data_IF_511875359244
#
_entry.id   IF_511875359244
#
_cell.length_a   1.000
_cell.length_b   1.000
_cell.length_c   1.000
_cell.angle_alpha   90.00
_cell.angle_beta   90.00
_cell.angle_gamma   90.00
#
_symmetry.space_group_name_H-M   'P 1'
#
loop_
_entity.id
_entity.type
_entity.pdbx_description
1 polymer ?
#
# COMPACT_ATOMS: atom_id res chain seq x y z
N UNK A 1 -7.81 10.57 -15.11
CA UNK A 1 -9.21 11.12 -14.17
C UNK A 1 -9.47 10.45 -13.08
N UNK A 2 -9.30 11.24 -11.89
CA UNK A 2 -9.07 10.65 -10.58
C UNK A 2 -10.56 9.02 -10.48
N UNK A 3 -10.44 7.99 -10.18
CA UNK A 3 -11.28 6.95 -9.93
C UNK A 3 -11.82 7.53 -8.80
N UNK A 4 -12.97 7.73 -8.47
CA UNK A 4 -13.90 7.95 -7.47
C UNK A 4 -13.57 6.38 -6.31
N UNK A 5 -13.09 7.27 -4.94
CA UNK A 5 -13.06 5.70 -3.95
C UNK A 5 -14.27 4.81 -4.00
N UNK A 6 -14.65 3.86 -4.17
CA UNK A 6 -15.31 2.95 -4.08
C UNK A 6 -15.21 1.57 -3.57
N UNK A 7 -15.52 1.47 -2.24
CA UNK A 7 -14.88 0.19 -1.28
C UNK A 7 -15.55 -1.22 -2.13
N UNK A 8 -16.68 -1.23 -2.80
CA UNK A 8 -17.13 -2.39 -3.12
C UNK A 8 -16.19 -3.01 -3.94
N UNK A 9 -16.17 -1.58 -5.31
CA UNK A 9 -14.71 -2.11 -6.34
C UNK A 9 -13.51 -2.06 -6.21
N UNK A 10 -13.19 -1.67 -4.75
CA UNK A 10 -11.67 -1.82 -4.36
C UNK A 10 -12.03 -3.41 -3.38
N UNK A 11 -12.56 -3.87 -2.70
CA UNK A 11 -12.91 -5.29 -2.68
C UNK A 11 -13.03 -6.40 -3.67
N UNK A 12 -13.84 -6.07 -4.73
CA UNK A 12 -13.93 -6.87 -6.01
C UNK A 12 -12.47 -6.83 -6.46
N UNK A 13 -11.22 -5.71 -6.86
CA UNK A 13 -10.21 -6.13 -7.09
C UNK A 13 -9.63 -7.07 -6.46
N UNK A 14 -9.58 -7.10 -5.59
CA UNK A 14 -8.74 -7.94 -3.86
C UNK A 14 -9.09 -8.90 -4.54
N UNK A 15 -10.14 -9.30 -4.45
CA UNK A 15 -10.76 -11.07 -4.54
C UNK A 15 -10.79 -11.36 -5.89
N UNK A 16 -10.64 -10.25 -7.24
CA UNK A 16 -9.90 -11.27 -8.44
C UNK A 16 -8.75 -11.41 -8.38
N UNK A 17 -8.15 -10.80 -8.03
CA UNK A 17 -6.44 -10.89 -8.16
C UNK A 17 -6.02 -12.01 -7.23
N UNK A 18 -6.82 -12.23 -5.65
CA UNK A 18 -6.81 -13.52 -5.08
C UNK A 18 -6.81 -14.67 -5.70
N UNK A 19 -8.28 -14.63 -6.51
CA UNK A 19 -8.52 -15.45 -7.55
C UNK A 19 -8.05 -16.27 -8.85
N UNK A 20 -7.22 -15.07 -9.20
CA UNK A 20 -5.89 -15.32 -10.70
C UNK A 20 -5.14 -15.80 -9.97
N UNK A 21 -4.68 -15.75 -8.79
CA UNK A 21 -2.87 -15.64 -8.17
C UNK A 21 -3.37 -17.49 -7.31
N UNK A 22 -4.57 -17.66 -6.90
CA UNK A 22 -5.28 -19.51 -7.05
C UNK A 22 -5.56 -19.89 -8.27
N UNK A 23 -5.77 -19.50 -9.06
CA UNK A 23 -6.06 -20.20 -10.91
C UNK A 23 -4.70 -20.22 -11.16
N UNK A 24 -3.47 -19.34 -10.74
CA UNK A 24 -2.13 -19.75 -11.51
C UNK A 24 -1.31 -20.61 -10.51
N UNK A 25 -1.69 -21.00 -9.40
CA UNK A 25 -0.89 -22.31 -8.33
C UNK A 25 -0.37 -21.50 -7.57
N UNK A 26 -0.87 -20.20 -7.13
CA UNK A 26 0.08 -19.59 -5.91
C UNK A 26 -0.77 -19.74 -4.71
N UNK A 27 0.06 -19.12 -4.12
CA UNK A 27 -0.76 -19.38 -2.54
C UNK A 27 -1.34 -18.05 -2.03
N UNK A 28 -2.47 -18.34 -1.53
CA UNK A 28 -3.56 -17.03 -1.19
C UNK A 28 -3.90 -16.98 0.40
N UNK A 29 -4.12 -15.79 1.27
CA UNK A 29 -4.46 -16.32 2.50
C UNK A 29 -5.75 -14.83 1.75
N UNK A 30 -6.75 -15.25 2.87
CA UNK A 30 -8.30 -14.73 2.04
C UNK A 30 -8.33 -13.69 2.72
N UNK A 31 -9.15 -12.22 1.91
CA UNK A 31 -9.60 -11.20 2.48
C UNK A 31 -10.01 -11.16 3.78
N UNK A 32 -9.42 -10.98 4.49
CA UNK A 32 -10.24 -10.46 5.93
C UNK A 32 -10.36 -8.74 6.03
N UNK A 33 -11.69 -8.43 6.61
CA UNK A 33 -12.74 -7.57 6.65
C UNK A 33 -13.39 -7.29 7.74
N UNK A 34 -12.58 -5.96 8.65
CA UNK A 34 -13.28 -6.14 10.00
C UNK A 34 -14.61 -4.77 9.73
N UNK A 35 -15.47 -5.13 11.03
CA UNK A 35 -16.38 -3.95 10.97
C UNK A 35 -15.92 -2.64 10.45
N UNK A 36 -16.47 -1.70 10.51
CA UNK A 36 -16.00 -0.41 10.38
C UNK A 36 -15.49 0.38 11.82
N UNK A 37 -14.75 0.86 12.35
CA UNK A 37 -14.43 1.57 13.33
C UNK A 37 -15.05 2.38 14.23
N UNK A 38 -15.50 2.52 15.42
CA UNK A 38 -16.51 3.30 15.56
C UNK A 38 -15.62 4.65 16.13
N UNK A 39 -16.27 6.18 16.08
CA UNK A 39 -15.93 7.43 16.30
C UNK A 39 -15.06 7.29 18.17
N UNK A 40 -15.84 6.22 19.04
CA UNK A 40 -15.21 6.40 20.22
C UNK A 40 -13.84 5.37 20.03
N UNK A 41 -13.55 4.77 19.34
CA UNK A 41 -12.51 3.69 18.88
C UNK A 41 -11.19 4.77 18.12
N UNK A 42 -11.37 5.23 17.23
CA UNK A 42 -10.66 6.03 16.90
C UNK A 42 -10.24 7.34 17.70
N UNK A 43 -11.38 8.02 18.12
CA UNK A 43 -10.69 9.36 19.25
C UNK A 43 -9.72 8.26 20.31
N UNK A 44 -9.73 7.18 21.01
CA UNK A 44 -8.95 6.54 21.63
C UNK A 44 -7.84 6.52 21.13
N UNK A 45 -7.44 5.95 20.14
CA UNK A 45 -6.12 5.85 19.19
C UNK A 45 -5.74 7.22 18.90
N UNK A 46 -6.45 8.08 18.56
CA UNK A 46 -6.33 9.64 18.61
C UNK A 46 -5.73 10.19 19.08
N UNK A 47 -6.40 10.33 20.84
CA UNK A 47 -5.56 10.93 21.19
C UNK A 47 -4.07 9.76 22.29
N UNK A 48 -3.93 8.59 21.90
CA UNK A 48 -2.81 7.97 22.44
C UNK A 48 -1.16 8.70 21.19
N UNK A 49 -2.00 8.54 19.76
CA UNK A 49 -0.78 9.16 18.86
C UNK A 49 -0.81 11.25 18.80
N UNK A 50 -1.53 11.09 19.78
CA UNK A 50 -1.51 12.83 20.11
C UNK A 50 -2.38 13.83 18.59
N UNK A 51 -2.58 13.49 17.71
CA UNK A 51 -2.81 14.10 16.61
C UNK A 51 -4.09 13.36 15.77
N UNK A 52 -4.66 14.06 15.18
CA UNK A 52 -6.16 13.81 14.27
C UNK A 52 -5.46 12.77 13.31
N UNK A 53 -6.31 11.70 13.16
CA UNK A 53 -6.06 10.76 11.65
C UNK A 53 -6.42 11.44 10.51
N UNK A 54 -5.32 11.65 9.39
CA UNK A 54 -5.64 11.83 7.96
C UNK A 54 -6.90 11.56 7.44
N UNK A 55 -7.69 12.91 7.33
CA UNK A 55 -9.32 12.50 7.08
C UNK A 55 -9.84 11.01 6.06
N UNK A 56 -8.99 11.27 4.85
CA UNK A 56 -9.12 9.91 3.79
C UNK A 56 -8.91 8.23 4.42
N UNK A 57 -7.99 8.58 5.73
CA UNK A 57 -7.91 7.73 6.31
C UNK A 57 -8.72 6.99 7.75
N UNK A 58 -8.78 8.26 8.25
CA UNK A 58 -10.35 8.48 9.13
C UNK A 58 -11.17 7.67 8.21
N UNK A 59 -11.66 8.23 7.00
CA UNK A 59 -13.37 8.06 6.23
C UNK A 59 -13.43 6.48 5.95
N UNK A 60 -11.94 5.77 5.77
CA UNK A 60 -12.27 4.18 5.03
C UNK A 60 -12.57 4.10 7.06
N UNK A 61 -11.40 4.27 7.66
CA UNK A 61 -11.93 3.57 9.13
C UNK A 61 -13.28 3.57 9.40
N UNK A 62 -13.85 4.67 9.76
CA UNK A 62 -15.40 4.75 9.86
C UNK A 62 -16.02 4.02 9.21
N UNK A 63 -15.99 4.31 8.18
CA UNK A 63 -17.03 4.10 6.90
C UNK A 63 -17.23 2.79 6.34
N UNK A 64 -15.82 1.80 6.04
CA UNK A 64 -15.15 0.73 5.49
C UNK A 64 -15.09 -0.40 6.67
N UNK A 65 -13.83 -0.35 7.19
CA UNK A 65 -13.18 -1.46 7.93
C UNK A 65 -12.30 -0.87 9.06
N UNK A 66 -12.53 -1.05 10.14
CA UNK A 66 -11.52 -1.20 11.46
C UNK A 66 -10.18 -1.52 10.71
N UNK A 67 -9.83 -2.92 10.09
CA UNK A 67 -8.78 -3.39 9.69
C UNK A 67 -9.16 -4.31 8.49
N UNK A 68 -8.08 -4.52 7.55
CA UNK A 68 -8.36 -5.08 6.10
C UNK A 68 -6.95 -5.43 6.82
N UNK A 69 -6.75 -6.68 5.89
CA UNK A 69 -5.35 -7.74 5.86
C UNK A 69 -5.71 -8.92 4.96
N UNK A 70 -4.95 -8.93 3.90
CA UNK A 70 -4.91 -10.08 3.01
C UNK A 70 -3.47 -10.37 2.68
N UNK A 71 -3.10 -11.65 1.80
CA UNK A 71 -1.86 -12.16 1.13
C UNK A 71 -1.54 -12.97 0.11
N UNK A 72 -0.45 -12.78 -0.84
CA UNK A 72 -0.87 -13.35 -1.57
C UNK A 72 0.75 -14.10 -2.48
N UNK A 73 1.65 -15.04 -2.61
CA UNK A 73 2.64 -15.40 -3.13
C UNK A 73 2.62 -16.50 -4.65
N UNK A 74 3.26 -16.16 -5.09
CA UNK A 74 3.86 -16.77 -6.51
C UNK A 74 4.70 -17.69 -6.69
N UNK A 75 5.74 -17.46 -5.69
CA UNK A 75 7.26 -17.85 -5.29
C UNK A 75 7.35 -19.46 -6.09
N UNK A 76 6.41 -20.39 -5.59
CA UNK A 76 6.58 -21.84 -6.16
C UNK A 76 5.30 -21.62 -7.63
N UNK A 77 5.01 -20.97 -7.77
CA UNK A 77 4.38 -20.80 -9.68
C UNK A 77 5.33 -21.68 -10.06
N UNK A 78 5.33 -22.45 -10.99
CA UNK A 78 5.92 -23.04 -12.09
C UNK A 78 5.29 -22.31 -13.81
N UNK A 79 6.08 -21.17 -14.00
CA UNK A 79 5.13 -20.44 -15.44
C UNK A 79 5.85 -21.25 -16.46
N UNK A 80 5.18 -22.02 -17.49
CA UNK A 80 5.43 -22.86 -18.28
C UNK A 80 5.97 -21.78 -19.90
N UNK A 81 5.76 -20.89 -19.83
CA UNK A 81 6.74 -19.80 -20.84
C UNK A 81 6.91 -18.10 -19.55
N UNK A 82 8.24 -18.42 -19.42
CA UNK A 82 8.70 -17.76 -18.32
C UNK A 82 8.76 -16.07 -19.15
N UNK A 83 9.41 -16.08 -20.64
CA UNK A 83 9.15 -15.14 -21.26
C UNK A 83 8.02 -14.42 -21.45
N UNK A 84 6.92 -14.68 -21.28
CA UNK A 84 5.73 -13.87 -21.04
C UNK A 84 5.97 -12.78 -19.77
N UNK A 85 6.50 -12.84 -18.82
CA UNK A 85 7.32 -12.03 -17.69
C UNK A 85 8.03 -11.24 -18.30
N UNK A 86 8.19 -9.83 -18.35
CA UNK A 86 9.30 -9.14 -18.54
C UNK A 86 10.17 -8.49 -17.13
N UNK A 87 11.50 -8.96 -17.68
CA UNK A 87 12.44 -8.80 -16.27
C UNK A 87 11.99 -7.67 -15.32
N UNK A 88 11.08 -6.03 -15.96
CA UNK A 88 10.53 -5.53 -15.07
C UNK A 88 9.63 -6.14 -13.82
N UNK A 89 9.07 -7.00 -14.06
CA UNK A 89 8.36 -7.68 -13.13
C UNK A 89 8.71 -8.84 -12.53
N UNK A 90 9.87 -9.19 -12.75
CA UNK A 90 10.83 -10.42 -12.15
C UNK A 90 10.43 -10.55 -10.79
N UNK A 91 10.27 -9.45 -10.12
CA UNK A 91 10.26 -8.72 -8.51
C UNK A 91 8.60 -9.43 -8.30
N UNK A 92 7.76 -9.50 -9.12
CA UNK A 92 6.25 -9.15 -8.46
C UNK A 92 5.77 -10.77 -7.96
N UNK A 93 6.22 -11.66 -6.90
CA UNK A 93 6.08 -12.70 -6.49
C UNK A 93 5.26 -12.95 -5.58
N UNK A 94 5.10 -11.35 -4.85
CA UNK A 94 4.28 -11.31 -3.96
C UNK A 94 3.47 -10.65 -3.75
N UNK A 95 2.34 -10.29 -2.45
CA UNK A 95 1.69 -9.01 -2.36
C UNK A 95 1.03 -9.02 -1.54
N UNK A 96 0.85 -7.79 -0.44
CA UNK A 96 -0.12 -8.07 0.65
C UNK A 96 -0.46 -6.22 1.07
N UNK A 97 -1.70 -6.29 1.84
CA UNK A 97 -1.96 -4.90 2.13
C UNK A 97 -2.50 -4.80 3.46
N UNK A 98 -1.71 -4.37 4.33
CA UNK A 98 -1.91 -4.62 6.20
C UNK A 98 -2.22 -3.52 6.59
N UNK A 99 -3.52 -2.75 6.74
CA UNK A 99 -3.72 -1.91 7.71
C UNK A 99 -5.02 -1.65 8.40
N UNK A 100 -4.92 -1.42 9.64
CA UNK A 100 -5.82 -1.30 11.11
C UNK A 100 -5.62 -0.20 12.33
N UNK A 101 -6.44 0.13 12.62
CA UNK A 101 -6.92 1.12 13.59
C UNK A 101 -5.75 0.17 15.26
N UNK A 102 -5.96 -0.55 15.16
CA UNK A 102 -5.84 -1.88 16.22
C UNK A 102 -3.47 -2.28 15.92
N UNK A 103 -3.13 -1.56 14.53
CA UNK A 103 -1.66 -1.26 13.94
C UNK A 103 -1.27 -0.33 14.43
N UNK A 104 -1.60 0.82 14.22
CA UNK A 104 -1.58 1.96 14.37
C UNK A 104 -0.46 2.51 15.37
N UNK A 105 -0.76 2.05 16.54
CA UNK A 105 0.23 2.31 17.81
C UNK A 105 1.54 1.80 17.72
N UNK A 106 1.78 0.51 17.17
CA UNK A 106 2.61 -0.91 16.99
C UNK A 106 3.40 0.33 16.04
N UNK A 107 2.90 0.39 14.98
CA UNK A 107 3.37 1.37 13.20
C UNK A 107 4.19 2.53 13.99
N UNK A 108 3.90 3.05 14.35
CA UNK A 108 4.30 4.34 15.23
C UNK A 108 5.45 4.33 15.95
N UNK A 109 5.51 3.52 16.71
CA UNK A 109 6.57 3.37 17.78
C UNK A 109 7.86 2.89 16.99
N UNK A 110 7.81 1.76 15.48
CA UNK A 110 8.74 1.24 15.64
C UNK A 110 9.16 2.73 14.31
N UNK A 111 8.32 3.70 14.15
CA UNK A 111 8.74 4.65 12.96
C UNK A 111 9.64 5.76 14.18
N UNK A 112 8.71 5.92 15.06
CA UNK A 112 9.60 6.42 16.23
C UNK A 112 11.37 5.76 16.29
N UNK A 113 11.29 4.66 16.62
CA UNK A 113 12.49 3.70 16.67
C UNK A 113 13.75 3.87 15.52
N UNK A 114 13.12 4.21 14.04
CA UNK A 114 13.83 4.37 13.13
C UNK A 114 14.06 6.10 12.85
N UNK A 115 13.43 6.38 13.20
CA UNK A 115 13.88 8.05 13.23
C UNK A 115 14.80 8.69 14.04
N UNK A 116 14.74 7.91 15.70
CA UNK A 116 15.42 8.40 16.99
C UNK A 116 16.66 7.39 16.61
N UNK A 117 17.04 6.48 16.22
CA UNK A 117 18.41 5.34 15.73
C UNK A 117 18.85 5.74 14.88
N UNK A 118 18.21 5.67 13.50
CA UNK A 118 18.80 5.93 12.32
C UNK A 118 18.94 6.97 11.63
N UNK A 119 17.62 8.00 11.99
CA UNK A 119 17.38 8.87 11.48
C UNK A 119 17.14 9.91 12.22
N UNK A 120 18.53 10.64 13.40
CA UNK A 120 18.08 11.24 14.06
C UNK A 120 18.18 12.54 14.14
N UNK A 121 18.72 13.37 12.46
CA UNK A 121 19.01 14.86 12.14
C UNK A 121 17.55 15.20 11.68
N UNK A 122 16.53 16.26 12.53
CA UNK A 122 15.34 16.57 12.19
C UNK A 122 15.74 17.47 10.75
N UNK A 123 17.14 18.20 11.07
CA UNK A 123 17.00 19.77 10.17
C UNK A 123 17.94 19.00 9.03
N UNK A 124 18.16 17.34 8.76
CA UNK A 124 18.82 16.32 7.67
C UNK A 124 17.87 16.47 6.52
N UNK A 125 17.61 17.26 5.42
CA UNK A 125 16.17 16.87 4.52
C UNK A 125 16.36 14.82 4.42
N UNK A 126 17.30 14.23 4.39
CA UNK A 126 16.86 12.63 4.52
C UNK A 126 16.24 12.51 5.66
N UNK A 127 16.69 12.94 7.14
CA UNK A 127 16.32 12.13 7.69
C UNK A 127 14.86 12.51 8.27
N UNK A 128 15.16 13.90 8.23
CA UNK A 128 13.63 14.42 8.02
C UNK A 128 12.06 13.62 7.20
N UNK A 129 12.26 12.88 6.41
CA UNK A 129 11.30 12.57 5.59
C UNK A 129 10.98 11.40 6.85
N UNK A 130 11.39 10.72 7.55
CA UNK A 130 11.32 9.59 8.63
C UNK A 130 10.10 10.44 9.98
N UNK A 131 9.71 11.60 9.88
CA UNK A 131 9.21 12.93 10.68
C UNK A 131 8.05 12.98 10.19
N UNK A 132 7.05 13.29 11.23
CA UNK A 132 6.15 13.78 10.69
C UNK A 132 4.94 12.81 9.66
N UNK A 133 4.80 11.55 9.91
CA UNK A 133 4.65 10.66 9.00
C UNK A 133 3.66 9.37 10.10
N UNK A 134 2.37 9.10 9.36
CA UNK A 134 1.28 7.99 9.70
C UNK A 134 1.80 6.91 8.69
N UNK A 135 2.79 5.89 9.21
CA UNK A 135 2.93 4.94 9.10
C UNK A 135 1.71 3.70 9.16
N UNK A 136 0.82 3.02 8.03
CA UNK A 136 -0.13 2.00 8.32
C UNK A 136 -0.07 0.75 7.18
N UNK A 137 1.11 0.61 6.73
CA UNK A 137 1.87 -0.34 6.00
C UNK A 137 3.53 -0.87 6.92
N UNK A 138 4.05 -1.69 7.40
CA UNK A 138 5.13 -2.19 7.26
C UNK A 138 5.40 -3.67 6.47
N UNK A 139 6.43 -3.76 6.01
CA UNK A 139 7.54 -4.94 5.33
C UNK A 139 8.18 -5.34 6.61
N UNK A 140 8.49 -6.54 6.71
CA UNK A 140 9.65 -7.53 7.10
C UNK A 140 10.73 -6.50 7.00
N UNK A 141 11.30 -6.43 5.70
CA UNK A 141 12.70 -5.49 5.52
C UNK A 141 12.97 -4.20 6.40
N UNK A 142 11.90 -3.67 7.18
CA UNK A 142 12.08 -2.51 7.68
C UNK A 142 11.39 -1.25 6.58
N UNK A 143 11.08 -1.64 5.55
CA UNK A 143 10.29 -0.42 4.73
C UNK A 143 8.81 -0.26 5.04
N UNK A 144 8.59 0.86 4.99
CA UNK A 144 6.94 1.40 4.99
C UNK A 144 6.18 2.67 4.14
N UNK A 145 4.93 1.88 4.25
CA UNK A 145 4.21 3.11 3.38
C UNK A 145 3.12 3.88 4.60
N UNK A 146 3.80 4.82 3.83
CA UNK A 146 3.09 6.25 5.21
C UNK A 146 2.21 7.23 4.84
N UNK A 147 1.37 8.26 5.36
CA UNK A 147 0.91 9.38 4.88
C UNK A 147 1.48 10.41 5.23
N UNK A 148 1.58 11.61 5.21
CA UNK A 148 2.29 12.83 5.48
C UNK A 148 1.52 13.61 6.62
N UNK A 149 2.11 13.92 7.00
CA UNK A 149 1.08 14.78 8.28
C UNK A 149 2.32 16.19 8.40
N UNK A 150 3.07 16.74 7.94
CA UNK A 150 3.24 17.73 7.44
C UNK A 150 2.55 18.56 6.74
N UNK A 151 1.94 20.13 7.10
CA UNK A 151 1.39 20.76 5.92
C UNK A 151 1.26 20.80 4.74
N UNK A 152 2.36 21.14 3.88
CA UNK A 152 2.45 21.28 3.10
C UNK A 152 2.25 19.82 1.75
N UNK A 153 2.11 18.74 2.24
CA UNK A 153 1.87 17.74 1.29
C UNK A 153 0.66 16.70 2.19
N UNK A 154 0.30 17.35 3.59
CA UNK A 154 -0.30 16.72 4.34
C UNK A 154 -1.56 15.73 3.58
N UNK A 155 -1.67 14.59 3.93
CA UNK A 155 -2.73 13.32 3.39
C UNK A 155 -2.37 12.97 2.55
N UNK A 156 -0.67 12.82 1.48
CA UNK A 156 0.02 12.58 0.71
C UNK A 156 0.15 10.78 0.96
N UNK A 157 0.14 10.14 0.48
CA UNK A 157 1.07 8.47 0.34
C UNK A 157 2.58 8.71 0.03
N UNK A 158 3.32 8.26 0.87
CA UNK A 158 4.59 8.03 0.41
C UNK A 158 5.28 6.98 1.36
N UNK A 159 6.29 6.50 0.32
CA UNK A 159 7.14 5.31 0.66
C UNK A 159 8.40 5.43 1.40
N UNK A 160 8.66 4.71 2.76
CA UNK A 160 10.15 5.12 3.76
C UNK A 160 10.89 3.90 3.72
N UNK A 161 12.08 3.93 2.71
CA UNK A 161 12.88 3.16 2.67
C UNK A 161 14.23 3.26 3.58
N UNK A 162 14.23 1.87 4.36
CA UNK A 162 15.19 1.82 5.55
C UNK A 162 16.68 1.86 5.38
N UNK A 163 16.89 1.53 4.22
CA UNK A 163 18.26 2.02 3.50
C UNK A 163 18.43 2.92 2.84
N UNK A 164 17.73 4.05 3.05
CA UNK A 164 17.68 5.53 2.46
C UNK A 164 18.13 5.29 0.98
N UNK A 165 17.10 4.39 0.22
CA UNK A 165 17.20 3.69 -1.18
C UNK A 165 16.58 5.49 -1.88
N UNK A 166 17.26 5.11 -3.36
CA UNK A 166 16.93 7.03 -4.05
C UNK A 166 15.33 7.17 -3.99
N UNK A 167 14.41 6.03 -3.20
CA UNK A 167 12.97 6.47 -3.74
C UNK A 167 12.59 6.60 -2.14
N UNK A 168 13.26 6.83 -1.32
CA UNK A 168 12.79 7.55 0.17
C UNK A 168 12.21 8.61 0.01
N UNK A 169 11.23 8.73 0.48
CA UNK A 169 10.14 10.29 0.26
C UNK A 169 9.75 10.11 -1.08
N UNK A 170 9.68 9.02 -1.61
CA UNK A 170 8.90 8.35 -3.30
C UNK A 170 7.35 8.83 -2.78
N UNK A 171 6.50 9.96 -3.42
CA UNK A 171 4.88 10.39 -3.43
C UNK A 171 4.09 9.06 -4.29
N UNK A 172 3.45 8.38 -3.70
CA UNK A 172 3.33 7.19 -4.23
C UNK A 172 0.99 7.24 -4.79
N UNK A 173 0.92 8.23 -3.82
CA UNK A 173 -0.81 9.00 -4.23
C UNK A 173 -1.15 10.31 -3.71
N UNK A 174 -2.08 11.22 -4.21
CA UNK A 174 -2.10 12.25 -3.56
C UNK A 174 -3.42 12.24 -2.39
N UNK A 175 -4.19 11.07 -1.83
CA UNK A 175 -4.41 10.84 -0.79
C UNK A 175 -4.54 9.02 -0.15
N UNK A 176 -4.74 8.36 0.70
CA UNK A 176 -5.06 7.17 1.04
C UNK A 176 -6.36 6.63 0.07
N UNK A 177 -7.14 7.45 -0.33
CA UNK A 177 -8.09 6.60 -0.79
C UNK A 177 -8.18 6.02 -2.60
N UNK A 178 -7.38 7.36 -2.82
CA UNK A 178 -6.67 7.22 -4.25
C UNK A 178 -5.55 6.13 -4.15
N UNK A 179 -4.58 6.04 -3.03
CA UNK A 179 -3.89 5.11 -2.85
C UNK A 179 -4.56 3.40 -3.16
N UNK A 180 -5.56 3.19 -2.25
CA UNK A 180 -6.23 2.04 -2.10
C UNK A 180 -6.75 1.73 -3.59
N UNK A 181 -7.11 2.61 -4.10
CA UNK A 181 -7.92 2.53 -5.63
C UNK A 181 -6.87 2.14 -6.63
N UNK A 182 -5.85 2.97 -7.11
CA UNK A 182 -4.37 2.44 -7.91
C UNK A 182 -4.37 0.99 -7.56
N UNK A 183 -3.90 0.97 -5.91
CA UNK A 183 -2.68 0.00 -5.73
C UNK A 183 -3.39 -1.28 -5.77
N UNK A 184 -5.03 -1.57 -5.35
CA UNK A 184 -5.87 -2.48 -5.77
C UNK A 184 -5.96 -3.19 -6.96
N UNK A 185 -5.40 -1.92 -8.17
CA UNK A 185 -6.10 -2.02 -9.66
C UNK A 185 -4.59 -2.69 -10.31
N UNK A 186 -3.21 -2.64 -9.46
CA UNK A 186 -2.08 -3.62 -9.90
C UNK A 186 -1.94 -5.02 -8.89
N UNK A 187 -3.09 -5.07 -7.79
CA UNK A 187 -3.03 -6.47 -7.19
C UNK A 187 -2.29 -6.28 -5.64
N UNK A 188 -2.13 -4.83 -4.80
CA UNK A 188 -1.48 -4.15 -4.15
C UNK A 188 -0.04 -5.52 -3.98
N UNK A 189 0.51 -5.25 -5.08
CA UNK A 189 2.27 -5.84 -5.47
C UNK A 189 2.85 -5.23 -4.51
N UNK A 190 3.23 -6.05 -3.19
CA UNK A 190 4.15 -5.54 -2.34
C UNK A 190 4.38 -4.88 -1.82
N UNK A 191 5.11 -4.17 -0.49
CA UNK A 191 5.26 -3.53 0.09
C UNK A 191 6.66 -2.54 -0.18
N UNK A 192 7.55 -3.51 -0.67
CA UNK A 192 8.46 -2.96 -1.54
C UNK A 192 9.44 -1.96 -2.54
N UNK A 193 10.27 -1.58 -2.55
CA UNK A 193 10.45 -0.61 -3.71
C UNK A 193 10.29 -1.34 -4.97
N UNK A 194 11.33 -2.45 -5.25
CA UNK A 194 11.39 -3.08 -6.57
C UNK A 194 9.73 -4.08 -7.04
N UNK A 195 9.02 -3.80 -5.31
CA UNK A 195 7.33 -4.38 -5.97
C UNK A 195 6.63 -3.71 -7.22
N UNK A 196 6.67 -1.94 -5.62
CA UNK A 196 5.43 -1.28 -6.37
C UNK A 196 6.13 -0.16 -7.41
N UNK A 197 7.61 -0.33 -7.68
CA UNK A 197 8.25 0.44 -8.78
C UNK A 197 7.84 0.26 -10.54
N UNK A 198 7.89 -1.03 -10.61
CA UNK A 198 7.31 -1.30 -12.15
C UNK A 198 5.82 -0.51 -12.49
N UNK A 199 5.16 -0.60 -11.12
CA UNK A 199 3.76 -0.09 -11.49
C UNK A 199 3.93 1.48 -10.93
N UNK A 200 4.89 2.50 -10.92
CA UNK A 200 5.00 3.82 -10.51
C UNK A 200 4.96 4.77 -12.20
N UNK A 201 4.31 5.66 -12.14
CA UNK A 201 4.59 6.59 -12.81
C UNK A 201 5.01 8.16 -12.43
N UNK A 202 6.13 9.14 -12.89
CA UNK A 202 6.65 10.34 -11.97
C UNK A 202 5.90 10.90 -11.60
N UNK A 203 4.94 11.66 -10.92
CA UNK A 203 3.71 12.91 -10.79
C UNK A 203 2.64 12.24 -10.89
N UNK A 204 2.46 10.76 -11.01
CA UNK A 204 1.05 10.51 -10.80
C UNK A 204 1.30 9.38 -9.88
N UNK A 205 2.22 8.73 -9.18
CA UNK A 205 2.31 7.90 -7.96
C UNK A 205 2.11 6.43 -8.62
N UNK A 206 1.60 4.90 -7.90
CA UNK A 206 1.12 4.24 -8.50
C UNK A 206 -0.02 3.92 -10.18
N UNK A 207 0.52 4.05 -10.51
CA UNK A 207 -0.16 4.10 -12.23
C UNK A 207 -0.91 2.89 -12.68
N UNK A 208 -2.13 2.69 -12.13
CA UNK A 208 -2.61 1.74 -12.77
C UNK A 208 -2.97 1.28 -14.25
N UNK A 209 -2.83 2.52 -15.33
CA UNK A 209 -2.87 2.35 -16.80
C UNK A 209 -1.53 2.30 -17.66
N UNK A 210 0.04 1.91 -16.88
CA UNK A 210 0.98 1.90 -16.74
C UNK A 210 0.91 0.74 -18.08
N UNK A 211 2.27 0.34 -18.65
CA UNK A 211 2.01 -0.71 -19.58
C UNK A 211 2.54 -1.73 -18.62
N UNK A 212 3.70 -1.60 -17.80
CA UNK A 212 3.46 -2.51 -16.72
C UNK A 212 2.56 -3.25 -16.01
N UNK A 213 1.34 -2.32 -15.50
CA UNK A 213 0.22 -2.73 -15.27
C UNK A 213 -0.91 -3.95 -16.30
N UNK A 214 -0.78 -3.56 -17.54
CA UNK A 214 -1.47 -4.30 -18.64
C UNK A 214 -0.92 -5.47 -18.48
N UNK A 215 0.48 -5.60 -18.94
CA UNK A 215 1.39 -7.22 -18.66
C UNK A 215 1.01 -7.85 -17.53
N UNK A 216 0.75 -7.72 -16.56
CA UNK A 216 0.70 -7.89 -15.13
C UNK A 216 -0.55 -8.53 -15.23
N UNK A 217 -1.89 -7.63 -15.73
CA UNK A 217 -3.35 -8.28 -16.08
C UNK A 217 -3.06 -9.15 -16.80
N UNK A 218 -2.49 -8.90 -17.78
CA UNK A 218 -2.52 -10.39 -19.07
C UNK A 218 -1.66 -11.40 -18.68
N UNK A 219 -0.82 -11.43 -17.42
CA UNK A 219 -0.41 -12.57 -17.08
C UNK A 219 -1.27 -13.49 -16.18
N UNK A 220 -1.84 -12.50 -15.24
CA UNK A 220 -3.03 -12.87 -14.84
C UNK A 220 -4.20 -13.67 -15.45
N UNK A 221 -4.41 -13.42 -16.76
CA UNK A 221 -5.60 -13.30 -17.49
C UNK A 221 -6.64 -12.57 -17.13
N UNK A 222 -6.38 -11.68 -16.36
CA UNK A 222 -7.31 -10.48 -15.84
C UNK A 222 -7.67 -9.58 -17.51
N UNK A 223 -9.17 -9.59 -17.69
CA UNK A 223 -8.88 -8.69 -18.81
C UNK A 223 -9.83 -6.66 -17.89
N UNK A 224 -9.48 -5.93 -18.66
CA UNK A 224 -9.55 -4.43 -18.03
C UNK A 224 -11.11 -4.45 -17.60
N UNK A 225 -12.01 -5.16 -18.21
CA UNK A 225 -13.65 -4.57 -17.98
C UNK A 225 -13.28 -5.45 -16.50
N UNK A 226 -13.09 -6.61 -16.27
CA UNK A 226 -13.34 -7.16 -14.55
C UNK A 226 -12.84 -6.30 -13.35
N UNK A 227 -11.70 -5.05 -13.88
CA UNK A 227 -11.20 -3.91 -12.78
C UNK A 227 -12.37 -2.92 -12.94
N UNK A 228 -12.89 -3.08 -13.90
CA UNK A 228 -13.97 -1.77 -13.75
C UNK A 228 -15.28 -2.25 -12.90
N UNK A 229 -16.07 -1.02 -12.12
CA UNK A 229 -17.05 -1.29 -11.51
C UNK A 229 -18.00 -0.93 -12.38
#
# INVERSE_FOLDING_TARGET
MAIPFNFELFKKRLNLFLSKIEALGGATEPLTIEKPATEEEIKAVETQLGYTLPPHFREVLLENTAHLEFYWDVNDVTIEDESIIPDALAHIYCGELLFGLDLLLDYEKHRKEWAADVFPNYEDPKDRIWYNKLCFHINANGDYIAIELEPENYGKVVYLSHDSASNLGTYLADNFKEFLMNYASVGCTGGEDWQWEPFYTAGRGIDPTSENAQVWQKVLGIKPKELEG
#
